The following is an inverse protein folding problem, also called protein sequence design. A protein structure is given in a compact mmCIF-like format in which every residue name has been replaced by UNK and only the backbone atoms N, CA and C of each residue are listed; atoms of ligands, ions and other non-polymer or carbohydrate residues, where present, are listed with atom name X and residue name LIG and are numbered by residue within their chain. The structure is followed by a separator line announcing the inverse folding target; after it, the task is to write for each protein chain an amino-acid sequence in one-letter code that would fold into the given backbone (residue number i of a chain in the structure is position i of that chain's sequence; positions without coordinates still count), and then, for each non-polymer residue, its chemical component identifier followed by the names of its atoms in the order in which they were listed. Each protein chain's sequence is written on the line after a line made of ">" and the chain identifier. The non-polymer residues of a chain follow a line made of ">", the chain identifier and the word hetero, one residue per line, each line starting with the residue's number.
data_IF_166044155773
#
_entry.id   IF_166044155773
#
_cell.length_a   1.000
_cell.length_b   1.000
_cell.length_c   1.000
_cell.angle_alpha   90.00
_cell.angle_beta   90.00
_cell.angle_gamma   90.00
#
_symmetry.space_group_name_H-M   'P 1'
#
loop_
_entity.id
_entity.type
_entity.pdbx_description
1 polymer ?
#
# COMPACT_ATOMS: atom_id res chain seq x y z
N UNK A 1 -4.59 17.75 -14.78
CA UNK A 1 -4.00 17.13 -13.68
C UNK A 1 -2.63 16.61 -14.79
N UNK A 2 -1.54 17.11 -13.70
CA UNK A 2 -0.05 17.08 -14.31
C UNK A 2 0.39 15.35 -14.18
N UNK A 3 1.10 14.92 -14.41
CA UNK A 3 1.63 13.49 -14.84
C UNK A 3 2.51 13.33 -13.31
N UNK A 4 3.06 14.50 -12.52
CA UNK A 4 3.47 14.76 -11.07
C UNK A 4 2.62 14.39 -9.96
N UNK A 5 1.54 15.26 -10.27
CA UNK A 5 0.10 14.68 -9.03
C UNK A 5 0.02 13.65 -9.26
N UNK A 6 -0.13 12.50 -10.54
CA UNK A 6 -0.79 11.47 -10.93
C UNK A 6 0.14 10.29 -9.93
N UNK A 7 1.78 10.69 -10.46
CA UNK A 7 2.44 9.80 -9.61
C UNK A 7 2.77 10.31 -7.93
N UNK A 8 2.56 11.06 -7.91
CA UNK A 8 2.81 11.60 -6.52
C UNK A 8 1.64 11.22 -5.22
N UNK A 9 0.43 10.70 -5.58
CA UNK A 9 -0.90 10.60 -5.25
C UNK A 9 -0.47 8.56 -5.49
N UNK A 10 0.18 8.32 -6.35
CA UNK A 10 0.31 6.66 -6.20
C UNK A 10 1.44 6.33 -5.31
N UNK A 11 2.38 7.03 -5.54
CA UNK A 11 4.09 6.63 -4.60
C UNK A 11 3.42 7.18 -2.87
N UNK A 12 2.94 8.25 -2.53
CA UNK A 12 2.20 8.87 -1.44
C UNK A 12 1.51 7.73 -0.95
N UNK A 13 0.54 6.95 -1.75
CA UNK A 13 -0.59 5.97 -1.35
C UNK A 13 -0.11 4.74 -1.36
N UNK A 14 1.17 4.11 -1.80
CA UNK A 14 2.12 3.28 -1.90
C UNK A 14 2.89 2.51 -0.70
N UNK A 15 3.46 4.49 -0.38
CA UNK A 15 4.41 4.40 0.56
C UNK A 15 3.42 4.03 2.33
N UNK A 16 2.52 4.87 2.22
CA UNK A 16 1.61 5.11 3.25
C UNK A 16 0.84 3.71 3.71
N UNK A 17 0.09 3.00 2.87
CA UNK A 17 -1.02 2.18 2.76
C UNK A 17 0.13 1.18 2.57
N UNK A 18 1.31 0.76 2.35
CA UNK A 18 1.74 0.25 2.24
C UNK A 18 2.74 -0.58 4.00
N UNK A 19 2.82 0.12 4.60
CA UNK A 19 3.51 0.67 6.09
C UNK A 19 2.17 0.41 6.94
N UNK A 20 0.40 0.89 6.49
CA UNK A 20 -0.64 0.99 7.35
C UNK A 20 -0.67 -1.44 7.04
N UNK A 21 -0.64 -1.24 5.83
CA UNK A 21 -1.13 -2.72 5.73
C UNK A 21 -0.12 -3.68 6.40
N UNK A 22 1.38 -3.82 6.60
CA UNK A 22 2.43 -4.46 7.13
C UNK A 22 2.22 -4.34 8.63
N UNK A 23 1.52 -3.15 9.62
CA UNK A 23 1.57 -3.15 10.51
C UNK A 23 0.02 -3.68 10.61
N UNK A 24 -1.06 -3.80 9.76
CA UNK A 24 -2.35 -4.39 10.34
C UNK A 24 -1.72 -6.01 10.34
N UNK A 25 -1.14 -6.34 9.43
CA UNK A 25 -0.64 -7.63 9.26
C UNK A 25 -0.22 -8.56 10.06
N UNK A 26 0.98 -7.99 10.50
CA UNK A 26 1.99 -7.98 12.14
C UNK A 26 1.15 -8.38 13.27
N UNK A 27 0.10 -7.37 13.32
CA UNK A 27 -0.61 -7.27 14.48
C UNK A 27 -2.00 -8.87 14.41
N UNK A 28 -2.12 -9.12 13.03
CA UNK A 28 -3.31 -10.40 12.82
C UNK A 28 -2.63 -11.06 13.44
N UNK A 29 -1.34 -11.49 13.11
CA UNK A 29 -0.49 -12.56 13.21
C UNK A 29 -0.01 -12.93 14.39
N UNK A 30 -0.15 -11.55 15.04
CA UNK A 30 0.45 -11.43 16.61
C UNK A 30 -0.91 -12.37 17.39
N UNK A 31 -2.15 -11.81 17.21
CA UNK A 31 -3.17 -12.25 17.36
C UNK A 31 -3.43 -13.34 17.62
N UNK A 32 -3.41 -14.01 16.48
CA UNK A 32 -2.90 -15.28 16.32
C UNK A 32 -2.25 -16.47 16.84
N UNK A 33 -0.72 -15.82 17.03
CA UNK A 33 -0.18 -16.54 17.48
C UNK A 33 -0.12 -16.47 19.44
N UNK A 34 -0.92 -15.20 19.41
CA UNK A 34 -1.20 -15.46 21.29
C UNK A 34 -2.38 -16.16 21.39
N UNK A 35 -3.38 -16.51 20.35
CA UNK A 35 -4.46 -17.73 20.49
C UNK A 35 -4.29 -18.81 20.42
N UNK A 36 -3.37 -19.14 19.40
CA UNK A 36 -2.81 -20.58 19.47
C UNK A 36 -1.77 -21.03 20.50
N UNK A 37 -1.12 -20.27 21.33
CA UNK A 37 0.40 -20.29 22.04
C UNK A 37 1.42 -21.00 21.33
N UNK A 38 1.30 -20.37 20.36
CA UNK A 38 2.61 -20.58 19.34
C UNK A 38 3.46 -19.70 18.90
N UNK A 39 4.31 -19.66 18.78
CA UNK A 39 5.53 -18.43 18.42
C UNK A 39 5.33 -18.27 16.65
N UNK A 40 4.75 -16.32 16.52
CA UNK A 40 4.33 -15.77 15.41
C UNK A 40 4.57 -16.19 13.76
N UNK A 41 5.69 -17.64 13.83
CA UNK A 41 5.78 -17.52 12.55
C UNK A 41 5.89 -19.23 12.34
N UNK A 42 5.88 -20.01 12.89
CA UNK A 42 6.17 -21.61 13.23
C UNK A 42 7.15 -21.86 11.92
N UNK A 43 8.41 -21.27 11.59
CA UNK A 43 8.93 -21.12 10.69
C UNK A 43 10.61 -21.75 11.21
N UNK A 44 11.50 -22.84 10.55
CA UNK A 44 12.89 -23.26 11.06
C UNK A 44 13.58 -21.79 10.28
N UNK A 45 14.72 -21.23 12.26
CA UNK A 45 15.10 -20.23 11.93
C UNK A 45 16.59 -20.64 11.59
N UNK A 46 16.52 -20.44 10.26
CA UNK A 46 18.10 -20.74 9.42
C UNK A 46 18.90 -19.43 8.89
N UNK A 47 18.10 -18.43 9.12
CA UNK A 47 19.11 -16.92 8.87
C UNK A 47 18.31 -15.93 9.02
N UNK A 48 17.72 -15.78 10.68
CA UNK A 48 16.89 -14.67 11.24
C UNK A 48 17.54 -13.46 10.89
N UNK A 49 18.64 -13.05 10.65
CA UNK A 49 20.06 -11.60 10.49
C UNK A 49 19.63 -11.23 8.73
N UNK A 50 19.25 -11.87 7.93
CA UNK A 50 18.75 -11.98 6.41
C UNK A 50 17.66 -11.49 5.97
N UNK A 51 16.65 -12.35 7.09
CA UNK A 51 15.70 -12.40 6.73
C UNK A 51 15.44 -10.57 8.09
N UNK A 52 15.43 -10.03 8.73
CA UNK A 52 15.34 -8.73 9.34
C UNK A 52 15.93 -7.87 8.39
N UNK A 53 17.28 -8.20 8.09
CA UNK A 53 17.70 -7.03 6.89
C UNK A 53 16.42 -6.83 6.21
N UNK A 54 16.02 -7.51 5.07
CA UNK A 54 15.30 -7.86 4.41
C UNK A 54 13.98 -6.68 4.75
N UNK A 55 13.68 -7.44 5.57
CA UNK A 55 12.09 -6.91 6.15
C UNK A 55 12.72 -4.89 6.93
N UNK A 56 13.70 -4.47 6.84
CA UNK A 56 14.13 -3.62 7.75
C UNK A 56 14.26 -2.46 6.07
N UNK A 57 14.98 -3.12 5.10
CA UNK A 57 14.88 -2.28 3.43
C UNK A 57 13.60 -2.38 3.02
N UNK A 58 12.58 -3.06 2.90
CA UNK A 58 11.58 -3.08 2.88
C UNK A 58 10.82 -1.82 3.81
N UNK A 59 10.90 -1.98 5.02
CA UNK A 59 9.87 -0.68 5.64
C UNK A 59 10.50 0.36 5.34
N UNK A 60 12.22 0.71 5.05
CA UNK A 60 12.63 2.04 4.60
C UNK A 60 12.14 2.71 2.98
N UNK A 61 12.09 1.32 2.55
CA UNK A 61 11.47 1.73 0.81
C UNK A 61 10.18 2.08 1.01
N UNK A 62 9.30 1.76 1.94
CA UNK A 62 7.89 2.31 2.37
C UNK A 62 8.24 3.73 2.12
N UNK A 63 8.93 4.03 3.12
CA UNK A 63 8.78 5.47 3.80
C UNK A 63 9.33 6.17 2.90
N UNK A 64 10.69 6.22 2.43
CA UNK A 64 11.56 6.81 1.45
C UNK A 64 10.22 6.99 -0.28
N UNK A 65 9.53 6.06 -0.37
CA UNK A 65 8.17 6.15 -1.39
C UNK A 65 7.20 7.18 -1.20
N UNK A 66 6.72 6.82 0.32
CA UNK A 66 5.98 8.17 1.03
C UNK A 66 6.47 9.47 1.00
N UNK A 67 7.41 9.74 1.36
CA UNK A 67 8.23 11.17 1.11
C UNK A 67 8.49 11.62 -0.16
N UNK A 68 8.89 10.62 -1.17
CA UNK A 68 8.71 10.88 -2.86
C UNK A 68 7.73 11.78 -2.97
N UNK A 69 6.33 11.00 -2.75
CA UNK A 69 4.90 11.25 -3.16
C UNK A 69 4.52 12.48 -2.59
N UNK A 70 5.21 12.60 -1.30
CA UNK A 70 4.88 14.14 -0.67
C UNK A 70 5.27 15.35 -1.70
N UNK A 71 6.59 15.28 -1.55
CA UNK A 71 7.36 16.09 -2.45
C UNK A 71 7.10 16.25 -3.73
N UNK A 72 6.45 15.46 -4.31
CA UNK A 72 5.85 15.65 -5.64
C UNK A 72 4.51 16.16 -5.76
N UNK A 73 4.14 15.66 -4.46
CA UNK A 73 2.35 16.05 -4.90
C UNK A 73 2.76 17.67 -4.09
N UNK A 74 3.43 18.25 -3.42
CA UNK A 74 4.03 19.28 -3.29
C UNK A 74 4.70 20.02 -4.53
N UNK A 75 5.63 20.12 -5.18
CA UNK A 75 5.72 20.45 -6.29
C UNK A 75 4.74 20.67 -7.09
N UNK A 76 3.57 19.38 -7.43
CA UNK A 76 2.53 19.72 -8.36
C UNK A 76 1.18 20.67 -7.81
N UNK A 77 1.50 21.25 -6.55
CA UNK A 77 0.77 22.34 -6.21
C UNK A 77 1.32 23.36 -6.24
N UNK A 78 2.44 23.59 -6.17
CA UNK A 78 3.17 25.25 -6.60
C UNK A 78 3.51 25.46 -8.10
N UNK A 79 3.14 24.17 -8.49
CA UNK A 79 3.15 24.71 -9.99
C UNK A 79 1.67 24.91 -11.05
N UNK A 80 0.54 25.01 -10.04
CA UNK A 80 -0.97 25.60 -10.71
C UNK A 80 -1.44 26.11 -9.78
N UNK A 81 -1.80 27.09 -10.41
CA UNK A 81 -2.92 27.90 -9.16
C UNK A 81 -4.45 27.49 -9.09
N UNK A 82 -4.47 26.52 -9.24
CA UNK A 82 -5.69 25.76 -8.87
C UNK A 82 -5.54 24.37 -7.81
N UNK A 83 -6.21 24.56 -6.66
CA UNK A 83 -6.02 23.48 -5.26
C UNK A 83 -6.19 22.45 -6.11
N UNK A 84 -5.42 21.39 -5.67
CA UNK A 84 -5.60 19.50 -6.22
C UNK A 84 -7.07 18.82 -5.82
N UNK A 85 -6.96 18.48 -6.86
CA UNK A 85 -9.04 17.60 -6.92
C UNK A 85 -8.67 16.75 -5.94
N UNK A 86 -9.06 16.74 -4.91
CA UNK A 86 -9.10 16.15 -3.48
C UNK A 86 -9.18 14.49 -3.89
N UNK A 87 -10.37 14.30 -4.99
CA UNK A 87 -11.09 13.07 -5.17
C UNK A 87 -9.94 12.40 -5.79
N UNK A 88 -9.40 12.99 -6.85
CA UNK A 88 -8.40 12.37 -7.52
C UNK A 88 -6.80 12.27 -7.14
N UNK A 89 -6.29 13.15 -5.91
CA UNK A 89 -5.54 12.66 -5.69
C UNK A 89 -5.45 11.61 -4.49
N UNK A 90 -6.63 11.60 -3.81
CA UNK A 90 -7.22 10.47 -3.07
C UNK A 90 -7.41 8.88 -3.76
N UNK A 91 -8.35 9.25 -5.14
CA UNK A 91 -7.81 7.90 -6.20
C UNK A 91 -6.63 7.18 -6.31
N UNK A 92 -5.89 8.28 -6.80
CA UNK A 92 -4.28 7.73 -7.01
C UNK A 92 -3.89 7.23 -5.54
N UNK A 93 -3.86 7.93 -4.38
CA UNK A 93 -3.56 7.43 -3.09
C UNK A 93 -4.26 5.79 -3.33
N UNK A 94 -5.02 5.50 -3.27
CA UNK A 94 -5.94 4.33 -3.59
C UNK A 94 -5.26 3.38 -4.35
N UNK A 95 -5.42 3.70 -5.16
CA UNK A 95 -4.30 2.85 -6.44
C UNK A 95 -3.01 2.70 -5.65
N UNK A 96 -1.93 3.25 -5.60
CA UNK A 96 -0.59 2.75 -5.00
C UNK A 96 -1.06 1.80 -4.08
N UNK A 97 -1.83 2.32 -2.74
CA UNK A 97 -1.93 1.31 -1.68
C UNK A 97 -2.54 0.18 -2.05
N UNK A 98 -3.46 0.47 -2.56
CA UNK A 98 -4.43 -1.61 -2.90
C UNK A 98 -3.05 -2.34 -4.10
N UNK A 99 -2.58 -1.65 -4.95
CA UNK A 99 -1.05 -2.12 -5.83
C UNK A 99 -0.16 -2.80 -4.49
N UNK A 100 0.20 -2.01 -3.72
CA UNK A 100 0.73 -2.63 -2.61
C UNK A 100 0.49 -4.05 -1.93
N UNK A 101 -0.67 -3.80 -0.94
CA UNK A 101 -1.44 -4.62 -0.59
C UNK A 101 -1.59 -6.17 -1.73
N UNK A 102 -1.74 -5.63 -2.85
CA UNK A 102 -2.01 -6.76 -3.39
C UNK A 102 -0.68 -7.48 -3.86
N UNK A 103 0.54 -7.04 -4.58
CA UNK A 103 2.01 -7.69 -4.82
C UNK A 103 2.49 -8.26 -3.34
N UNK A 104 1.94 -7.87 -2.36
CA UNK A 104 2.52 -8.51 -1.02
C UNK A 104 1.56 -9.86 -0.60
N UNK A 105 0.28 -9.78 -0.61
CA UNK A 105 -0.59 -11.00 -0.99
C UNK A 105 -0.01 -11.51 -2.02
N UNK A 106 0.10 -11.28 -3.03
CA UNK A 106 0.36 -12.11 -4.16
C UNK A 106 1.87 -12.67 -4.02
N UNK A 107 2.88 -12.02 -3.68
CA UNK A 107 4.37 -12.61 -3.70
C UNK A 107 4.28 -13.89 -2.29
N UNK A 108 3.40 -13.35 -1.15
CA UNK A 108 3.48 -14.55 -0.29
C UNK A 108 2.28 -15.68 -0.39
N UNK A 109 1.33 -15.48 -1.43
CA UNK A 109 0.36 -16.41 -1.45
C UNK A 109 1.51 -17.32 -2.97
N UNK A 110 2.29 -16.99 -3.31
CA UNK A 110 2.98 -17.89 -4.21
C UNK A 110 4.40 -18.61 -3.45
N UNK A 111 4.41 -18.74 -1.98
CA UNK A 111 5.35 -19.35 -1.13
C UNK A 111 4.37 -20.01 0.31
N UNK A 112 3.31 -19.77 -0.18
CA UNK A 112 2.71 -20.08 0.97
C UNK A 112 2.22 -21.73 1.33
N UNK A 113 2.43 -22.71 1.79
CA UNK A 113 2.51 -24.34 1.57
C UNK A 113 0.70 -24.06 2.69
N UNK A 114 0.32 -23.52 3.76
CA UNK A 114 -1.60 -23.68 3.74
C UNK A 114 -2.11 -22.55 5.13
N UNK A 115 -1.46 -22.72 5.77
CA UNK A 115 -1.86 -21.75 7.28
C UNK A 115 -2.08 -20.49 6.97
N UNK A 116 -1.03 -19.49 5.64
CA UNK A 116 -1.13 -18.22 5.83
C UNK A 116 -2.22 -18.07 4.33
N UNK A 117 -2.74 -19.21 3.38
CA UNK A 117 -3.40 -18.61 2.18
C UNK A 117 -4.24 -18.03 2.71
N UNK A 118 -5.34 -17.72 3.56
CA UNK A 118 -6.59 -17.25 3.45
C UNK A 118 -6.31 -16.00 4.01
N UNK A 119 -5.15 -15.43 4.51
CA UNK A 119 -4.70 -13.69 4.85
C UNK A 119 -4.32 -13.41 3.25
N UNK A 120 -3.11 -14.14 2.64
CA UNK A 120 -2.49 -13.88 1.84
C UNK A 120 -3.81 -13.76 0.56
N UNK A 121 -4.65 -14.35 0.23
CA UNK A 121 -5.71 -14.38 -0.68
C UNK A 121 -6.56 -12.97 -0.41
N UNK A 122 -6.85 -12.53 1.16
CA UNK A 122 -7.67 -11.77 1.22
C UNK A 122 -6.93 -10.27 1.01
N UNK A 123 -5.56 -10.29 1.25
CA UNK A 123 -4.79 -9.05 1.05
C UNK A 123 -5.18 -8.64 -0.71
N UNK A 124 -4.46 -9.75 -1.15
CA UNK A 124 -5.11 -9.83 -2.95
C UNK A 124 -6.08 -9.43 -3.12
N UNK A 125 -7.05 -9.60 -2.70
CA UNK A 125 -8.76 -8.85 -2.94
C UNK A 125 -8.41 -7.38 -2.47
N UNK A 126 -8.34 -7.41 -1.32
CA UNK A 126 -8.29 -6.18 -0.72
C UNK A 126 -7.55 -5.26 -1.76
N UNK A 127 -6.35 -5.45 -2.35
CA UNK A 127 -5.45 -4.76 -3.00
C UNK A 127 -6.13 -4.61 -4.34
N UNK A 128 -6.84 -5.33 -4.85
CA UNK A 128 -8.03 -5.32 -5.95
C UNK A 128 -9.06 -4.14 -5.87
N UNK A 129 -9.56 -4.68 -4.89
CA UNK A 129 -10.82 -3.87 -4.30
C UNK A 129 -10.55 -2.15 -4.54
N UNK A 130 -9.26 -2.31 -3.75
CA UNK A 130 -8.66 -0.48 -2.99
C UNK A 130 -8.08 0.08 -4.74
N UNK A 131 -7.81 -0.82 -5.37
CA UNK A 131 -7.32 0.07 -6.71
C UNK A 131 -8.81 0.24 -7.66
N UNK A 132 -9.55 -0.87 -7.51
CA UNK A 132 -10.54 -0.71 -7.83
C UNK A 132 -11.82 0.99 -7.84
N UNK A 133 -11.83 1.02 -6.64
CA UNK A 133 -12.11 1.89 -6.04
C UNK A 133 -11.64 3.22 -5.75
N UNK A 134 -10.25 2.87 -6.25
CA UNK A 134 -9.37 4.41 -6.59
C UNK A 134 -9.39 4.99 -7.90
N UNK A 135 -9.64 4.00 -8.75
CA UNK A 135 -9.78 4.58 -10.63
C UNK A 135 -11.47 4.93 -10.26
N UNK A 136 -12.29 4.43 -9.93
CA UNK A 136 -13.09 5.26 -9.22
C UNK A 136 -13.69 6.02 -8.90
N UNK A 137 -12.71 6.27 -8.28
CA UNK A 137 -13.03 8.16 -7.64
C UNK A 137 -11.97 9.15 -8.20
N UNK A 138 -10.92 8.64 -9.18
CA UNK A 138 -10.58 9.25 -10.35
C UNK A 138 -11.40 10.01 -11.30
N UNK A 139 -11.77 8.68 -11.90
CA UNK A 139 -13.24 8.99 -12.85
C UNK A 139 -14.19 10.10 -12.16
N UNK A 140 -14.74 9.69 -11.12
CA UNK A 140 -15.84 10.80 -10.50
C UNK A 140 -15.27 12.18 -9.96
N UNK A 141 -14.16 12.42 -10.07
CA UNK A 141 -13.44 13.51 -9.40
C UNK A 141 -12.96 14.13 -11.04
N UNK A 142 -12.92 13.51 -11.69
CA UNK A 142 -12.74 14.45 -13.49
C UNK A 142 -13.83 15.21 -13.84
N UNK A 143 -15.01 14.79 -13.64
CA UNK A 143 -16.38 15.52 -13.57
C UNK A 143 -16.51 16.81 -12.83
N UNK A 144 -16.12 16.73 -11.68
CA UNK A 144 -16.15 18.01 -11.05
C UNK A 144 -15.74 18.94 -11.33
N UNK A 145 -14.00 18.95 -12.15
CA UNK A 145 -13.23 19.61 -12.95
C UNK A 145 -14.06 20.16 -14.10
N UNK A 146 -14.62 19.58 -14.77
CA UNK A 146 -15.43 20.26 -15.81
C UNK A 146 -16.52 20.62 -15.98
N UNK A 147 -17.21 20.91 -14.41
CA UNK A 147 -18.40 21.27 -13.74
C UNK A 147 -18.44 23.15 -13.41
N UNK A 148 -16.91 23.13 -12.96
CA UNK A 148 -16.50 24.20 -12.51
C UNK A 148 -15.64 25.01 -13.50
#
# INVERSE_FOLDING_TARGET
>A
MTRTVRLGGILFGAGVGGFLTAMAVSQILRWRSLADGTREDGLPVTDVHGLAVAASVVQVSIWILAMVGIGLLWHGSDRGDRPLPGRAVGGWALVGWGTVTGVLGLADLLVATDARRALDTALVVAGLVLVGLGLRLVRTGGRESAAR
#
